data_IF_099526102005
#
_entry.id   IF_099526102005
#
_cell.length_a   1.000
_cell.length_b   1.000
_cell.length_c   1.000
_cell.angle_alpha   90.00
_cell.angle_beta   90.00
_cell.angle_gamma   90.00
#
_symmetry.space_group_name_H-M   'P 1'
#
loop_
_entity.id
_entity.type
_entity.pdbx_description
1 polymer ?
#
# COMPACT_ATOMS: atom_id res chain seq x y z
N UNK A 1 13.17 -33.01 -22.18
CA UNK A 1 12.57 -33.53 -21.02
C UNK A 1 12.33 -32.49 -19.64
N UNK A 2 11.63 -32.43 -18.62
CA UNK A 2 11.34 -31.64 -17.57
C UNK A 2 9.92 -30.57 -18.37
N UNK A 3 8.48 -30.59 -18.19
CA UNK A 3 7.73 -30.50 -17.28
C UNK A 3 8.40 -29.25 -15.87
N UNK A 4 7.67 -28.69 -15.50
CA UNK A 4 5.96 -28.12 -15.19
C UNK A 4 5.95 -27.06 -15.05
N UNK A 5 4.83 -26.53 -15.50
CA UNK A 5 3.57 -25.91 -14.95
C UNK A 5 3.92 -24.87 -13.41
N UNK A 6 3.30 -23.94 -13.76
CA UNK A 6 2.76 -23.17 -12.14
C UNK A 6 2.19 -21.64 -12.75
N UNK A 7 1.11 -21.83 -13.12
CA UNK A 7 0.03 -20.73 -13.53
C UNK A 7 -0.71 -20.77 -12.41
N UNK A 8 -0.73 -19.60 -11.55
CA UNK A 8 -1.16 -19.53 -10.26
C UNK A 8 -2.34 -19.22 -10.60
N UNK A 9 -3.85 -19.86 -11.13
CA UNK A 9 -4.26 -19.05 -11.38
C UNK A 9 -5.54 -19.14 -10.07
N UNK A 10 -5.49 -17.75 -9.71
CA UNK A 10 -6.55 -17.37 -8.40
C UNK A 10 -7.81 -17.30 -8.75
N UNK A 11 -8.38 -18.23 -8.40
CA UNK A 11 -9.95 -18.28 -8.45
C UNK A 11 -10.61 -17.10 -7.23
N UNK A 12 -11.64 -16.19 -7.71
CA UNK A 12 -12.26 -16.06 -6.76
C UNK A 12 -13.05 -16.80 -6.00
N UNK A 13 -13.04 -17.02 -4.57
CA UNK A 13 -14.22 -17.96 -4.07
C UNK A 13 -15.37 -17.04 -4.29
N UNK A 14 -16.29 -17.52 -4.73
CA UNK A 14 -16.89 -17.08 -5.42
C UNK A 14 -18.95 -17.28 -3.92
N UNK A 15 -17.84 -17.00 -2.51
CA UNK A 15 -18.78 -17.45 -1.95
C UNK A 15 -19.55 -16.22 -0.93
N UNK A 16 -21.14 -16.26 -1.54
CA UNK A 16 -21.64 -15.39 -1.17
C UNK A 16 -22.18 -15.64 0.33
N UNK A 17 -21.59 -14.91 0.89
CA UNK A 17 -22.32 -14.64 2.69
C UNK A 17 -22.98 -13.64 2.13
N UNK A 18 -24.47 -14.09 1.95
CA UNK A 18 -25.94 -13.76 2.07
C UNK A 18 -25.56 -13.47 3.30
N UNK A 19 -24.89 -12.60 4.03
CA UNK A 19 -25.83 -11.63 5.40
C UNK A 19 -27.04 -11.77 5.16
N UNK A 20 -28.09 -12.42 4.88
CA UNK A 20 -29.87 -11.76 5.65
C UNK A 20 -29.39 -10.83 6.48
N UNK A 21 -29.38 -9.58 6.23
CA UNK A 21 -29.89 -8.54 7.38
C UNK A 21 -31.28 -8.63 7.38
N UNK A 22 -31.36 -9.18 8.16
CA UNK A 22 -33.32 -9.42 9.13
C UNK A 22 -33.56 -8.08 8.74
N UNK A 23 -34.38 -7.89 7.33
CA UNK A 23 -35.45 -6.71 7.76
C UNK A 23 -36.07 -6.95 9.32
N UNK A 24 -36.08 -5.91 9.37
CA UNK A 24 -37.31 -5.74 11.03
C UNK A 24 -38.39 -5.84 10.15
N UNK A 25 -38.97 -7.32 10.02
CA UNK A 25 -40.95 -6.95 9.47
C UNK A 25 -41.39 -7.47 11.30
N UNK A 26 -41.28 -5.98 11.47
CA UNK A 26 -42.33 -5.85 12.70
C UNK A 26 -42.92 -4.31 12.55
N UNK A 27 -44.03 -4.15 11.18
CA UNK A 27 -44.74 -2.51 11.31
C UNK A 27 -45.89 -3.75 10.61
N UNK A 28 -47.41 -3.87 11.17
CA UNK A 28 -48.13 -4.09 10.57
C UNK A 28 -49.52 -4.90 11.00
N UNK A 29 -49.54 -4.98 12.53
CA UNK A 29 -50.41 -5.48 12.85
C UNK A 29 -51.14 -4.73 13.98
N UNK A 30 -51.14 -3.50 14.46
CA UNK A 30 -51.95 -2.26 15.20
C UNK A 30 -53.36 -1.72 14.73
N UNK A 31 -53.30 -2.17 12.95
CA UNK A 31 -54.40 -1.63 12.63
C UNK A 31 -55.80 -1.90 12.55
N UNK A 32 -55.86 -3.06 13.58
CA UNK A 32 -56.83 -3.79 13.59
C UNK A 32 -58.07 -3.75 15.05
N UNK A 33 -57.48 -3.65 15.96
CA UNK A 33 -58.35 -2.93 17.62
C UNK A 33 -58.92 -1.73 17.29
N UNK A 34 -58.44 -0.67 16.27
CA UNK A 34 -58.99 0.50 16.57
C UNK A 34 -60.42 0.68 15.51
N UNK A 35 -60.52 0.27 14.12
CA UNK A 35 -61.45 0.06 13.96
C UNK A 35 -63.05 -0.31 14.76
N UNK A 36 -62.55 -0.90 15.90
CA UNK A 36 -63.72 -1.52 16.27
C UNK A 36 -64.36 -0.50 17.09
N UNK A 37 -63.97 -0.25 18.18
CA UNK A 37 -64.73 1.09 19.02
C UNK A 37 -64.92 2.35 18.48
N UNK A 38 -64.46 2.97 17.78
CA UNK A 38 -64.55 4.31 17.41
C UNK A 38 -65.85 3.97 15.91
N UNK A 39 -65.79 2.94 15.52
CA UNK A 39 -67.18 2.00 14.68
C UNK A 39 -68.63 1.97 15.29
N UNK A 40 -68.22 1.38 16.71
CA UNK A 40 -68.83 1.51 17.43
C UNK A 40 -69.74 2.70 18.31
N UNK A 41 -69.37 3.41 18.58
CA UNK A 41 -69.50 4.95 18.45
C UNK A 41 -70.31 5.39 17.74
N UNK A 42 -69.80 5.53 16.38
CA UNK A 42 -69.95 6.04 15.28
C UNK A 42 -71.54 5.37 14.79
N UNK A 43 -71.79 3.80 15.24
CA UNK A 43 -72.87 3.22 14.78
C UNK A 43 -73.86 3.38 15.89
N UNK A 44 -73.51 3.64 17.21
CA UNK A 44 -74.36 3.82 18.06
C UNK A 44 -75.21 5.59 17.91
N UNK A 45 -74.69 6.68 17.61
CA UNK A 45 -74.48 7.46 17.13
C UNK A 45 -75.90 7.84 16.00
N UNK A 46 -75.57 6.92 14.69
CA UNK A 46 -75.99 7.02 13.55
C UNK A 46 -77.63 6.39 13.58
N UNK A 47 -77.55 5.15 15.09
CA UNK A 47 -78.72 4.90 15.00
C UNK A 47 -79.85 5.01 15.87
N UNK A 48 -79.10 6.15 16.94
CA UNK A 48 -79.81 7.66 17.59
C UNK A 48 -80.25 8.46 16.77
N UNK A 49 -79.49 8.94 15.68
CA UNK A 49 -79.84 9.62 14.76
C UNK A 49 -81.09 8.95 14.05
N UNK A 50 -81.46 7.68 13.13
CA UNK A 50 -82.19 7.23 12.67
C UNK A 50 -83.80 6.90 13.19
N UNK A 51 -83.17 7.16 14.62
CA UNK A 51 -84.58 6.71 15.74
C UNK A 51 -84.98 8.07 15.95
N UNK A 52 -84.37 9.33 15.63
CA UNK A 52 -84.97 10.64 15.54
C UNK A 52 -85.16 11.25 14.68
N UNK A 53 -84.81 10.41 13.19
CA UNK A 53 -84.98 10.72 12.05
C UNK A 53 -86.44 9.94 11.53
N UNK A 54 -86.58 8.83 11.66
CA UNK A 54 -87.85 7.92 11.35
C UNK A 54 -88.95 8.37 12.25
N UNK A 55 -88.98 8.76 13.60
CA UNK A 55 -90.06 9.39 14.32
C UNK A 55 -91.09 10.34 14.28
N UNK A 56 -92.27 10.29 14.38
CA UNK A 56 -93.12 11.08 13.57
C UNK A 56 -93.54 12.59 14.10
N UNK A 57 -93.31 13.40 12.95
CA UNK A 57 -93.17 14.78 13.07
C UNK A 57 -94.69 15.31 13.46
N UNK A 58 -94.84 16.28 14.56
CA UNK A 58 -95.81 16.96 14.81
C UNK A 58 -95.98 17.73 13.78
N UNK A 59 -97.28 17.99 13.09
CA UNK A 59 -97.67 19.34 12.14
C UNK A 59 -97.43 20.48 12.74
N UNK A 60 -97.54 21.68 12.05
CA UNK A 60 -97.28 22.64 12.63
C UNK A 60 -96.26 23.42 13.69
N UNK A 61 -95.15 22.56 14.00
CA UNK A 61 -94.30 22.34 15.54
C UNK A 61 -93.12 21.97 14.83
N UNK A 62 -92.02 22.67 15.42
CA UNK A 62 -90.63 21.92 15.37
C UNK A 62 -90.18 20.58 15.99
N UNK A 63 -91.27 19.98 16.54
CA UNK A 63 -90.97 18.86 17.48
C UNK A 63 -91.59 17.21 16.85
N UNK A 64 -90.11 16.42 17.54
CA UNK A 64 -90.64 15.38 16.88
C UNK A 64 -90.77 14.26 18.23
N UNK A 65 -92.31 13.41 17.51
CA UNK A 65 -92.38 12.59 18.73
C UNK A 65 -91.56 11.34 18.72
N UNK A 66 -90.74 10.90 19.84
CA UNK A 66 -90.08 10.35 19.93
C UNK A 66 -90.24 9.27 21.14
N UNK A 67 -89.78 7.99 21.01
CA UNK A 67 -89.86 6.77 22.15
C UNK A 67 -88.84 7.04 23.45
N UNK A 68 -89.69 7.82 24.70
CA UNK A 68 -88.80 8.04 25.34
C UNK A 68 -87.33 6.86 25.83
N UNK A 69 -88.39 5.43 26.11
CA UNK A 69 -87.64 4.21 26.18
C UNK A 69 -86.06 4.02 25.38
N UNK A 70 -86.73 3.78 24.37
CA UNK A 70 -85.92 3.82 22.73
C UNK A 70 -84.82 4.58 23.31
N UNK A 71 -85.18 6.02 23.29
CA UNK A 71 -84.35 7.04 23.08
C UNK A 71 -83.68 7.14 24.23
N UNK A 72 -83.92 6.90 25.36
CA UNK A 72 -82.95 6.39 26.74
C UNK A 72 -81.60 5.38 26.76
N UNK A 73 -82.64 4.09 26.19
CA UNK A 73 -81.85 3.12 25.87
C UNK A 73 -80.47 3.52 24.96
N UNK A 74 -80.58 3.79 23.99
CA UNK A 74 -79.61 4.26 23.13
C UNK A 74 -78.98 5.11 24.00
N UNK A 75 -79.24 6.15 24.14
CA UNK A 75 -78.58 7.06 25.10
C UNK A 75 -77.25 6.36 25.86
N UNK A 76 -78.07 5.48 26.50
CA UNK A 76 -76.95 5.10 28.42
C UNK A 76 -76.37 4.27 26.92
N UNK A 77 -76.31 3.39 26.37
CA UNK A 77 -75.58 2.55 24.68
C UNK A 77 -74.66 3.40 24.83
N UNK A 78 -74.53 4.90 24.31
CA UNK A 78 -73.58 6.04 23.90
C UNK A 78 -72.67 6.14 25.33
N UNK A 79 -73.58 6.88 26.17
CA UNK A 79 -73.09 6.59 27.22
C UNK A 79 -71.78 6.45 28.17
N UNK A 80 -72.23 4.65 27.97
CA UNK A 80 -71.59 3.85 28.26
C UNK A 80 -70.44 3.38 27.46
N UNK A 81 -70.31 3.24 26.21
CA UNK A 81 -68.82 3.19 25.17
C UNK A 81 -68.14 4.32 25.09
N UNK A 82 -68.69 5.54 24.78
CA UNK A 82 -67.62 6.25 24.94
C UNK A 82 -66.80 6.91 25.56
N UNK A 83 -66.38 7.13 27.15
CA UNK A 83 -65.59 6.21 27.66
C UNK A 83 -64.64 5.50 27.43
N UNK A 84 -64.80 4.49 27.24
CA UNK A 84 -64.03 3.90 26.15
C UNK A 84 -63.12 3.85 25.29
N UNK A 85 -63.69 4.24 24.33
CA UNK A 85 -63.33 4.70 22.77
C UNK A 85 -62.23 5.93 23.29
N UNK A 86 -62.66 6.84 24.13
CA UNK A 86 -61.75 7.64 24.51
C UNK A 86 -60.40 7.52 25.37
N UNK A 87 -60.50 6.58 25.97
CA UNK A 87 -59.73 6.01 26.82
C UNK A 87 -58.57 4.89 25.97
N UNK A 88 -58.93 4.11 24.56
CA UNK A 88 -58.23 3.72 23.53
C UNK A 88 -57.92 5.06 22.46
N UNK A 89 -58.22 5.61 22.59
CA UNK A 89 -57.89 6.12 21.89
C UNK A 89 -56.80 7.60 22.55
N UNK A 90 -56.77 7.91 23.78
CA UNK A 90 -55.63 7.66 24.20
C UNK A 90 -54.22 7.26 24.96
N UNK A 91 -54.69 5.82 25.04
CA UNK A 91 -53.95 4.80 24.70
C UNK A 91 -53.59 4.85 23.18
N UNK A 92 -53.39 4.68 22.11
CA UNK A 92 -52.95 4.97 20.71
C UNK A 92 -52.34 6.06 20.67
N UNK A 93 -52.47 7.42 21.29
CA UNK A 93 -51.84 8.54 21.30
C UNK A 93 -50.80 8.20 22.15
N UNK A 94 -50.37 7.86 23.04
CA UNK A 94 -49.47 7.55 23.80
C UNK A 94 -48.42 6.41 22.97
N UNK A 95 -49.14 5.33 22.57
CA UNK A 95 -48.03 4.65 21.98
C UNK A 95 -47.61 4.71 20.95
N UNK A 96 -48.43 6.06 20.31
CA UNK A 96 -47.86 6.52 18.98
C UNK A 96 -46.64 7.47 18.97
N UNK A 97 -46.49 8.18 20.12
CA UNK A 97 -45.71 8.99 21.06
C UNK A 97 -44.33 7.97 21.19
N UNK A 98 -44.71 7.14 22.09
CA UNK A 98 -43.18 6.00 22.33
C UNK A 98 -42.70 5.24 21.06
N UNK A 99 -43.50 5.12 20.23
CA UNK A 99 -43.34 4.90 19.06
C UNK A 99 -42.48 5.74 17.83
N UNK A 100 -42.81 7.12 17.84
CA UNK A 100 -41.89 7.88 17.43
C UNK A 100 -40.70 8.12 18.16
N UNK A 101 -40.53 8.29 19.47
CA UNK A 101 -39.29 8.92 20.06
C UNK A 101 -38.43 7.58 19.81
N UNK A 102 -39.37 6.21 20.50
CA UNK A 102 -37.55 5.18 19.66
C UNK A 102 -37.14 5.50 18.48
N UNK A 103 -38.19 5.48 17.04
CA UNK A 103 -37.92 5.54 15.95
C UNK A 103 -36.86 7.07 15.92
N UNK A 104 -37.01 7.97 16.90
CA UNK A 104 -36.14 9.23 16.88
C UNK A 104 -34.46 8.85 17.20
N UNK A 105 -34.81 8.07 18.02
CA UNK A 105 -33.22 7.83 19.20
C UNK A 105 -32.53 6.65 18.34
N UNK A 106 -33.35 5.66 17.92
CA UNK A 106 -32.95 5.07 16.63
C UNK A 106 -32.13 5.80 15.28
N UNK A 107 -32.61 6.46 14.97
CA UNK A 107 -32.26 7.24 13.66
C UNK A 107 -30.97 8.12 14.31
N UNK A 108 -31.15 9.19 15.24
CA UNK A 108 -30.17 9.27 15.98
C UNK A 108 -28.81 8.80 16.04
N UNK A 109 -28.82 7.37 16.36
CA UNK A 109 -27.51 5.72 16.70
C UNK A 109 -27.69 5.83 15.10
N UNK A 110 -28.13 5.80 14.23
CA UNK A 110 -27.56 5.68 12.80
C UNK A 110 -26.88 6.82 11.96
N UNK A 111 -27.49 7.49 12.73
CA UNK A 111 -26.81 8.93 12.20
C UNK A 111 -25.45 8.86 12.85
N UNK A 112 -25.36 8.70 14.24
CA UNK A 112 -23.97 9.11 15.14
C UNK A 112 -23.34 7.93 14.65
N UNK A 113 -23.28 6.52 14.53
CA UNK A 113 -22.63 5.18 14.29
C UNK A 113 -21.97 5.91 12.51
N UNK A 114 -23.02 6.29 11.36
CA UNK A 114 -22.18 6.74 9.94
C UNK A 114 -21.55 8.02 10.30
N UNK A 115 -21.54 8.62 11.13
CA UNK A 115 -20.37 9.71 11.60
C UNK A 115 -19.27 9.31 11.51
N UNK A 116 -19.12 8.85 12.76
CA UNK A 116 -18.54 7.75 13.45
C UNK A 116 -17.41 7.13 12.66
N UNK A 117 -18.27 6.53 11.72
CA UNK A 117 -17.11 5.47 10.61
C UNK A 117 -16.79 6.60 9.42
N UNK A 118 -17.16 7.26 8.88
CA UNK A 118 -17.30 8.15 8.03
C UNK A 118 -15.68 9.06 8.48
N UNK A 119 -15.58 9.58 9.89
CA UNK A 119 -14.41 10.07 10.47
C UNK A 119 -13.13 9.21 10.45
N UNK A 120 -13.45 7.68 10.84
CA UNK A 120 -12.38 6.80 10.70
C UNK A 120 -11.78 6.71 9.20
N UNK A 121 -13.19 6.59 8.43
CA UNK A 121 -12.34 5.97 6.96
C UNK A 121 -11.87 7.28 6.65
N UNK A 122 -11.96 8.14 7.22
CA UNK A 122 -11.00 10.03 6.20
C UNK A 122 -10.00 9.60 7.14
N UNK A 123 -9.55 9.64 8.06
CA UNK A 123 -8.56 9.49 9.22
C UNK A 123 -7.73 8.48 8.21
N UNK A 124 -8.42 6.81 8.23
CA UNK A 124 -7.54 5.85 7.46
C UNK A 124 -6.66 6.46 6.24
N UNK A 125 -7.95 7.13 5.03
CA UNK A 125 -7.45 8.11 4.27
C UNK A 125 -6.05 9.08 4.24
N UNK A 126 -6.31 9.21 5.20
CA UNK A 126 -5.28 10.36 5.32
C UNK A 126 -4.07 9.89 5.72
N UNK A 127 -3.51 9.13 6.98
CA UNK A 127 -2.47 7.89 6.72
C UNK A 127 -2.19 7.47 5.71
N UNK A 128 -3.06 6.83 4.91
CA UNK A 128 -2.71 6.54 3.56
C UNK A 128 -1.83 7.45 2.63
N UNK A 129 -2.51 8.48 2.84
CA UNK A 129 -2.39 9.58 1.04
C UNK A 129 -0.66 10.24 1.45
N UNK A 130 -1.18 10.45 3.15
CA UNK A 130 0.47 10.48 3.94
C UNK A 130 1.64 10.00 3.76
N UNK A 131 1.20 8.41 3.90
CA UNK A 131 2.35 7.20 4.08
C UNK A 131 3.13 7.47 2.53
N UNK A 132 2.04 7.46 1.42
CA UNK A 132 2.29 7.71 0.28
C UNK A 132 3.46 8.73 0.03
N UNK A 133 3.02 9.81 0.62
CA UNK A 133 4.28 11.29 -0.25
C UNK A 133 4.77 10.84 0.82
N UNK A 134 5.24 10.43 2.01
CA UNK A 134 6.44 9.67 2.43
C UNK A 134 7.31 9.03 1.57
N UNK A 135 6.43 7.67 1.18
CA UNK A 135 7.41 6.84 0.63
C UNK A 135 7.85 7.58 -1.17
N UNK A 136 6.69 8.70 -1.98
CA UNK A 136 7.57 9.00 -2.71
C UNK A 136 8.59 9.59 -2.84
N UNK A 137 9.06 10.71 -1.64
CA UNK A 137 10.17 11.72 -1.11
C UNK A 137 11.03 10.57 -0.80
N UNK A 138 10.77 9.78 -0.02
CA UNK A 138 11.98 8.30 0.17
C UNK A 138 12.86 8.36 -1.47
N UNK A 139 11.65 7.57 -1.86
CA UNK A 139 12.02 6.72 -3.21
C UNK A 139 12.88 8.08 -3.98
N UNK A 140 12.08 9.27 -4.15
CA UNK A 140 12.92 10.20 -5.23
C UNK A 140 14.51 10.59 -4.27
N UNK A 141 14.57 10.76 -2.78
CA UNK A 141 15.83 10.86 -1.95
C UNK A 141 17.07 9.34 -2.42
N UNK A 142 16.62 8.57 -2.38
CA UNK A 142 17.17 7.63 -2.54
C UNK A 142 17.65 7.72 -4.27
N UNK A 143 16.68 7.63 -5.21
CA UNK A 143 17.31 7.73 -6.48
C UNK A 143 18.54 8.56 -6.57
N UNK A 144 18.02 10.01 -6.28
CA UNK A 144 19.49 11.43 -6.07
C UNK A 144 20.58 10.72 -5.67
N UNK A 145 20.23 10.04 -4.33
CA UNK A 145 21.25 9.50 -3.62
C UNK A 145 22.56 8.62 -4.22
N UNK A 146 21.74 7.61 -4.81
CA UNK A 146 22.31 6.21 -6.06
C UNK A 146 22.94 6.47 -6.96
N UNK A 147 22.44 8.03 -7.66
CA UNK A 147 23.05 8.77 -8.81
C UNK A 147 23.99 9.51 -8.00
N UNK A 148 24.32 9.65 -7.57
CA UNK A 148 25.06 10.68 -6.72
C UNK A 148 26.40 9.79 -6.64
N UNK A 149 26.11 8.66 -5.56
CA UNK A 149 27.20 7.63 -5.32
C UNK A 149 28.05 7.00 -6.59
N UNK A 150 26.83 6.37 -7.81
CA UNK A 150 27.35 6.17 -8.91
C UNK A 150 28.06 6.85 -9.75
N UNK A 151 27.99 8.26 -9.85
CA UNK A 151 28.66 9.44 -10.15
C UNK A 151 30.39 9.49 -9.90
N UNK A 152 30.03 9.32 -7.99
CA UNK A 152 31.02 9.34 -7.53
C UNK A 152 32.15 8.21 -7.07
N UNK A 153 32.19 6.86 -7.66
CA UNK A 153 32.36 5.97 -8.30
C UNK A 153 33.00 5.92 -9.28
N UNK A 154 32.36 6.27 -10.10
CA UNK A 154 32.93 6.37 -11.64
C UNK A 154 33.67 7.27 -11.74
N UNK A 155 33.92 8.69 -11.03
CA UNK A 155 35.21 9.37 -11.34
C UNK A 155 36.52 8.66 -10.19
N UNK A 156 36.29 8.03 -9.20
CA UNK A 156 37.23 7.44 -8.59
C UNK A 156 37.73 6.54 -9.24
N UNK A 157 37.17 5.52 -9.98
CA UNK A 157 37.43 4.74 -10.54
C UNK A 157 38.36 5.35 -11.61
N UNK A 158 37.68 5.97 -12.46
CA UNK A 158 38.65 6.79 -13.63
C UNK A 158 40.03 7.36 -13.16
N UNK A 159 39.99 8.06 -11.79
CA UNK A 159 41.27 8.68 -11.26
C UNK A 159 42.20 7.37 -10.88
N UNK A 160 42.09 6.71 -10.02
CA UNK A 160 42.18 5.47 -9.95
C UNK A 160 42.82 4.37 -11.21
N UNK A 161 42.22 4.54 -12.34
CA UNK A 161 42.39 4.20 -13.92
C UNK A 161 43.76 4.88 -14.22
N UNK A 162 43.70 6.32 -14.15
CA UNK A 162 44.83 7.51 -14.80
C UNK A 162 45.60 7.09 -13.81
N UNK A 163 45.84 7.31 -12.65
CA UNK A 163 47.19 6.69 -11.57
C UNK A 163 47.51 5.28 -11.73
N UNK A 164 47.33 4.20 -12.12
CA UNK A 164 47.75 2.80 -12.15
C UNK A 164 48.35 2.91 -13.69
N UNK A 165 48.13 3.87 -14.38
CA UNK A 165 48.04 3.86 -16.21
C UNK A 165 49.76 4.71 -15.98
N UNK A 166 49.85 5.73 -15.39
CA UNK A 166 50.81 7.00 -15.18
C UNK A 166 52.27 5.62 -14.13
N UNK A 167 51.79 5.17 -12.86
CA UNK A 167 52.58 4.22 -12.69
C UNK A 167 53.83 3.32 -13.38
N UNK A 168 52.56 2.39 -14.19
CA UNK A 168 52.78 1.86 -15.64
C UNK A 168 53.66 2.35 -16.64
N UNK A 169 53.77 3.15 -16.88
CA UNK A 169 54.32 4.17 -17.73
C UNK A 169 55.78 4.21 -17.14
N UNK A 170 55.90 4.86 -16.11
CA UNK A 170 56.49 4.76 -15.01
C UNK A 170 57.88 3.73 -14.74
N UNK A 171 56.81 2.83 -14.49
CA UNK A 171 57.84 1.52 -14.06
C UNK A 171 58.20 0.80 -15.53
N UNK A 172 57.49 0.99 -16.76
CA UNK A 172 57.86 0.89 -17.79
C UNK A 172 59.39 1.28 -17.93
N UNK A 173 59.46 2.61 -18.17
CA UNK A 173 60.02 3.51 -18.53
C UNK A 173 61.49 3.41 -17.85
N UNK A 174 61.31 3.00 -16.42
CA UNK A 174 62.76 2.82 -15.53
C UNK A 174 63.43 1.62 -15.81
N UNK A 175 62.49 0.19 -16.27
CA UNK A 175 62.69 -1.09 -16.96
C UNK A 175 63.25 -1.09 -17.48
N UNK A 176 63.16 0.06 -18.71
CA UNK A 176 63.96 -0.05 -19.92
C UNK A 176 65.67 1.04 -19.53
N UNK A 177 64.99 1.85 -19.22
CA UNK A 177 66.47 2.36 -18.59
C UNK A 177 67.58 1.50 -17.96
N UNK A 178 67.40 0.40 -17.17
CA UNK A 178 68.15 -0.26 -16.20
C UNK A 178 68.16 -1.16 -17.45
N UNK A 179 67.50 -1.84 -18.07
CA UNK A 179 68.32 -3.01 -18.81
C UNK A 179 68.62 -2.81 -20.02
N UNK A 180 68.96 -1.14 -20.82
CA UNK A 180 69.81 -0.41 -21.22
C UNK A 180 71.31 -0.01 -20.78
N UNK A 181 71.37 0.05 -19.40
CA UNK A 181 72.21 -0.04 -18.58
C UNK A 181 73.07 -0.96 -18.34
N UNK A 182 72.49 -2.24 -17.98
CA UNK A 182 72.63 -3.54 -17.85
C UNK A 182 73.53 -3.77 -19.02
N UNK A 183 72.73 -3.63 -20.39
CA UNK A 183 73.26 -3.73 -21.11
C UNK A 183 74.76 -3.15 -22.23
N UNK A 184 75.08 -1.59 -21.67
CA UNK A 184 76.14 -1.33 -21.94
C UNK A 184 77.20 -1.05 -20.96
N UNK A 185 77.08 -2.09 -19.63
CA UNK A 185 77.41 -2.23 -18.82
C UNK A 185 78.50 -3.47 -19.05
N UNK A 186 77.48 -4.41 -19.63
CA UNK A 186 78.20 -5.83 -20.11
C UNK A 186 78.75 -5.91 -21.43
N UNK A 187 78.75 -4.89 -22.34
CA UNK A 187 78.96 -4.58 -23.34
C UNK A 187 80.53 -3.87 -23.25
N UNK A 188 80.70 -2.98 -21.80
CA UNK A 188 82.01 -2.54 -21.46
C UNK A 188 82.74 -3.51 -21.03
N UNK A 189 82.06 -4.57 -20.12
CA UNK A 189 83.14 -5.32 -19.16
C UNK A 189 83.36 -6.14 -20.40
N UNK A 190 82.60 -7.09 -21.41
CA UNK A 190 83.45 -7.92 -22.60
C UNK A 190 84.34 -7.01 -23.29
N UNK A 191 84.41 -5.48 -23.63
CA UNK A 191 85.69 -5.47 -24.15
C UNK A 191 86.91 -5.08 -23.65
N UNK A 192 86.45 -4.96 -22.12
CA UNK A 192 87.57 -4.77 -21.32
C UNK A 192 88.11 -6.49 -20.77
N UNK A 193 87.26 -7.33 -20.55
CA UNK A 193 87.75 -8.41 -20.77
C UNK A 193 88.70 -8.98 -22.07
N UNK A 194 88.31 -8.33 -22.88
CA UNK A 194 88.88 -8.94 -24.25
C UNK A 194 90.29 -8.02 -24.94
N UNK A 195 90.41 -6.93 -24.53
CA UNK A 195 91.56 -6.26 -24.20
C UNK A 195 92.75 -6.92 -22.94
N UNK A 196 92.12 -6.96 -22.17
CA UNK A 196 93.10 -7.79 -21.40
C UNK A 196 93.49 -9.06 -21.71
N UNK A 197 92.74 -9.58 -22.12
CA UNK A 197 93.34 -10.96 -23.07
C UNK A 197 94.15 -10.68 -23.92
N UNK A 198 94.22 -9.83 -24.92
CA UNK A 198 94.78 -9.63 -26.05
C UNK A 198 96.03 -9.20 -25.28
N UNK A 199 96.30 -8.36 -23.81
CA UNK A 199 97.38 -8.04 -24.23
C UNK A 199 98.17 -9.14 -23.54
N UNK A 200 97.57 -9.83 -22.53
CA UNK A 200 98.33 -11.05 -22.37
C UNK A 200 98.46 -12.17 -23.35
N UNK A 201 98.32 -12.16 -23.92
CA UNK A 201 98.88 -12.87 -25.35
C UNK A 201 99.80 -12.07 -25.98
N UNK A 202 100.46 -11.15 -25.66
CA UNK A 202 100.78 -9.95 -26.88
C UNK A 202 102.31 -10.16 -26.31
N UNK A 203 101.99 -10.55 -24.82
CA UNK A 203 103.49 -10.47 -24.05
C UNK A 203 103.55 -11.79 -24.23
N UNK A 204 103.10 -13.19 -23.91
CA UNK A 204 103.19 -14.09 -24.20
C UNK A 204 103.99 -14.44 -25.31
N UNK A 205 103.07 -13.77 -26.84
CA UNK A 205 104.03 -14.04 -27.99
C UNK A 205 105.56 -13.42 -28.50
N UNK A 206 105.39 -12.61 -27.35
CA UNK A 206 106.59 -11.59 -26.95
C UNK A 206 108.01 -12.78 -26.32
N UNK A 207 107.57 -13.22 -25.22
CA UNK A 207 108.35 -14.06 -24.80
C UNK A 207 108.79 -15.37 -25.17
N UNK A 208 107.63 -15.80 -25.91
CA UNK A 208 108.14 -16.79 -26.94
C UNK A 208 108.85 -16.88 -28.15
N UNK A 209 108.74 -15.32 -29.04
CA UNK A 209 109.81 -14.96 -29.97
C UNK A 209 110.93 -14.85 -29.27
N UNK A 210 111.07 -14.34 -28.17
CA UNK A 210 112.56 -13.74 -27.74
C UNK A 210 113.08 -15.75 -26.99
N UNK A 211 112.51 -15.77 -26.46
CA UNK A 211 113.14 -17.63 -26.45
C UNK A 211 113.67 -18.45 -28.02
N UNK A 212 112.71 -18.05 -29.14
CA UNK A 212 113.00 -18.47 -30.40
C UNK A 212 114.35 -18.41 -30.87
N UNK A 213 114.62 -16.89 -30.59
CA UNK A 213 115.75 -15.92 -30.92
C UNK A 213 116.81 -16.48 -30.18
N UNK A 214 117.14 -17.23 -28.98
CA UNK A 214 118.24 -17.41 -28.26
C UNK A 214 118.17 -18.95 -28.71
N UNK A 215 117.26 -19.79 -29.07
CA UNK A 215 117.63 -20.97 -29.40
C UNK A 215 117.90 -21.01 -30.68
N UNK A 216 117.66 -20.22 -31.87
CA UNK A 216 118.59 -20.11 -32.96
C UNK A 216 119.99 -19.80 -33.16
N UNK A 217 120.39 -18.31 -31.66
CA UNK A 217 121.47 -18.66 -32.08
C UNK A 217 122.19 -19.77 -30.82
N UNK A 218 122.10 -20.44 -30.76
CA UNK A 218 122.85 -21.57 -29.94
C UNK A 218 122.70 -22.86 -30.91
N UNK A 219 122.27 -22.72 -31.99
CA UNK A 219 122.18 -23.83 -33.60
C UNK A 219 123.81 -23.22 -34.25
N UNK A 220 125.09 -24.23 -33.49
CA UNK A 220 125.91 -23.78 -34.68
C UNK A 220 125.93 -24.30 -36.43
N UNK A 221 126.29 -23.73 -37.03
CA UNK A 221 126.71 -23.78 -38.48
C UNK A 221 126.57 -25.38 -38.73
N UNK A 222 125.81 -26.03 -39.08
CA UNK A 222 126.20 -27.26 -39.94
C UNK A 222 126.96 -27.08 -41.27
N UNK A 223 128.28 -27.58 -41.10
CA UNK A 223 129.21 -27.44 -42.86
C UNK A 223 128.83 -29.12 -43.04
N UNK A 224 128.96 -28.56 -44.58
CA UNK A 224 129.01 -29.77 -44.92
C UNK A 224 130.30 -29.51 -45.42
#
# INVERSE_FOLDING_TARGET
>A
MLRQQDSTRIEPDNNGHSTETESPQAVGSYGEATRTAGVDIQRELNRLEEIVLDSPRIPLTRRTLVDEEQLLDQLDLVRLNLPIAFQEAELIIRHKDELVQEAELYAQEIIAAAEQRASELLNEMGLIQQAKVEADQLRQQVQLDCEAIQQATIAEIEQIRYQAQQELEEMRARAIAECEEIQNGADDYADHALDNIEQQLTEMLRVIRNGRQQLDSNIPPQKH
#
